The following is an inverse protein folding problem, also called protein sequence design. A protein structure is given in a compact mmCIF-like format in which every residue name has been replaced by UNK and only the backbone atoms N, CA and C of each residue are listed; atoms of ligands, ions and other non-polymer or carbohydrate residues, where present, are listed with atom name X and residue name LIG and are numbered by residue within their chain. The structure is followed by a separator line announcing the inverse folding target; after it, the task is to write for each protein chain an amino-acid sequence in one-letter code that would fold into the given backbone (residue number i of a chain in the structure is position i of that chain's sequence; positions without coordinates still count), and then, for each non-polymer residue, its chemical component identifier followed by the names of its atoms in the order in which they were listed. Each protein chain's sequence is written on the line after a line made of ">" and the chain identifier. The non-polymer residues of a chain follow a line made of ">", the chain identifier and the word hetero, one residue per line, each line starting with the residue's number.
data_IF_622718089603
#
_entry.id   IF_622718089603
#
_cell.length_a   1.000
_cell.length_b   1.000
_cell.length_c   1.000
_cell.angle_alpha   90.00
_cell.angle_beta   90.00
_cell.angle_gamma   90.00
#
_symmetry.space_group_name_H-M   'P 1'
#
loop_
_entity.id
_entity.type
_entity.pdbx_description
1 polymer ?
#
# COMPACT_ATOMS: atom_id res chain seq x y z
N UNK A 1 -7.95 19.94 -64.18
CA UNK A 1 -9.38 18.64 -64.34
C UNK A 1 -8.30 17.46 -63.69
N UNK A 2 -8.12 16.44 -63.11
CA UNK A 2 -7.90 15.72 -62.68
C UNK A 2 -6.46 15.30 -62.07
N UNK A 3 -6.69 15.31 -60.70
CA UNK A 3 -5.28 14.53 -59.24
C UNK A 3 -5.42 12.98 -58.88
N UNK A 4 -5.08 12.10 -59.77
CA UNK A 4 -5.21 11.07 -59.11
C UNK A 4 -3.80 10.50 -60.00
N UNK A 5 -2.46 10.09 -58.97
CA UNK A 5 -2.05 8.39 -58.81
C UNK A 5 -1.18 8.25 -57.68
N UNK A 6 -2.11 7.86 -56.85
CA UNK A 6 -1.99 6.19 -56.17
C UNK A 6 -0.36 6.37 -55.55
N UNK A 7 -0.78 6.84 -54.05
CA UNK A 7 -0.71 5.62 -52.86
C UNK A 7 0.89 4.71 -53.50
N UNK A 8 2.13 4.84 -52.17
CA UNK A 8 2.07 4.42 -51.44
C UNK A 8 2.17 4.50 -49.68
N UNK A 9 1.04 4.14 -49.29
CA UNK A 9 1.23 3.58 -47.83
C UNK A 9 2.06 3.11 -47.70
N UNK A 10 2.88 3.40 -46.91
CA UNK A 10 3.81 2.30 -46.00
C UNK A 10 3.10 1.26 -45.07
N UNK A 11 3.47 0.19 -45.07
CA UNK A 11 2.79 -0.87 -44.54
C UNK A 11 3.50 -0.38 -42.91
N UNK A 12 2.89 0.03 -42.29
CA UNK A 12 3.24 0.11 -40.95
C UNK A 12 2.72 -0.74 -40.53
N UNK A 13 3.78 -1.76 -39.69
CA UNK A 13 2.95 -3.22 -39.08
C UNK A 13 2.60 -2.90 -37.53
N UNK A 14 1.68 -3.29 -37.28
CA UNK A 14 1.25 -3.17 -36.52
C UNK A 14 1.75 -3.72 -35.52
N UNK A 15 2.51 -3.07 -34.18
CA UNK A 15 3.27 -3.68 -32.91
C UNK A 15 1.94 -3.71 -32.50
N UNK A 16 1.82 -5.46 -32.22
CA UNK A 16 0.83 -5.81 -31.01
C UNK A 16 1.14 -5.56 -29.82
N UNK A 17 1.31 -4.22 -29.00
CA UNK A 17 1.60 -4.20 -27.69
C UNK A 17 1.07 -5.33 -26.88
N UNK A 18 1.79 -6.47 -26.35
CA UNK A 18 1.11 -7.44 -25.52
C UNK A 18 1.41 -6.95 -24.21
N UNK A 19 -0.25 -6.45 -23.59
CA UNK A 19 -0.47 -5.69 -22.32
C UNK A 19 -0.33 -7.05 -21.56
N UNK A 20 1.12 -7.33 -21.38
CA UNK A 20 1.61 -8.04 -20.02
C UNK A 20 0.68 -7.39 -18.80
N UNK A 21 -0.38 -8.76 -18.38
CA UNK A 21 -0.97 -8.55 -17.32
C UNK A 21 0.01 -7.92 -15.90
N UNK A 22 -0.21 -6.73 -15.80
CA UNK A 22 0.34 -6.18 -14.36
C UNK A 22 -0.36 -7.08 -13.21
N UNK A 23 0.29 -7.46 -12.46
CA UNK A 23 -0.64 -8.50 -11.10
C UNK A 23 -1.38 -7.74 -10.58
N UNK A 24 -2.62 -7.71 -9.99
CA UNK A 24 -3.09 -7.07 -9.71
C UNK A 24 -2.99 -6.78 -8.32
N UNK A 25 -2.51 -5.55 -7.72
CA UNK A 25 -1.99 -5.13 -6.58
C UNK A 25 -3.72 -5.40 -5.74
N UNK A 26 -3.69 -6.13 -4.91
CA UNK A 26 -4.78 -6.76 -3.87
C UNK A 26 -5.07 -5.19 -3.30
N UNK A 27 -6.48 -4.48 -3.72
CA UNK A 27 -6.70 -3.25 -3.02
C UNK A 27 -6.94 -2.70 -1.41
N UNK A 28 -5.73 -2.20 -1.50
CA UNK A 28 -5.02 -1.75 -0.06
C UNK A 28 -6.72 -1.18 0.98
N UNK A 29 -6.87 -1.79 1.75
CA UNK A 29 -8.04 -1.00 2.84
C UNK A 29 -7.23 0.45 3.25
N UNK A 30 -8.19 1.23 2.92
CA UNK A 30 -7.95 2.34 3.12
C UNK A 30 -7.82 2.71 4.78
N UNK A 31 -8.36 2.08 5.62
CA UNK A 31 -8.17 2.30 7.10
C UNK A 31 -6.73 1.38 7.50
N UNK A 32 -6.05 0.66 6.58
CA UNK A 32 -4.44 -0.26 7.06
C UNK A 32 -3.58 1.06 6.79
N UNK A 33 -4.26 2.22 5.42
CA UNK A 33 -3.30 3.49 5.03
C UNK A 33 -3.13 4.43 6.41
N UNK A 34 -4.49 4.27 5.99
CA UNK A 34 -4.52 5.31 7.18
C UNK A 34 -3.67 5.02 8.53
N UNK A 35 -3.94 4.06 9.26
CA UNK A 35 -3.21 3.59 9.88
C UNK A 35 -1.99 3.77 10.36
N UNK A 36 -0.97 3.33 9.13
CA UNK A 36 0.34 3.29 8.52
C UNK A 36 0.76 4.84 8.82
N UNK A 37 0.04 5.78 8.35
CA UNK A 37 0.23 7.16 7.39
C UNK A 37 -0.02 7.99 9.15
N UNK A 38 -0.61 7.65 9.99
CA UNK A 38 -0.86 8.13 11.57
C UNK A 38 0.71 7.78 12.63
N UNK A 39 0.89 6.23 12.67
CA UNK A 39 1.36 5.92 12.85
C UNK A 39 2.72 6.18 12.93
N UNK A 40 3.15 6.81 11.53
CA UNK A 40 4.79 7.28 10.86
C UNK A 40 4.84 8.76 11.63
N UNK A 41 3.39 9.35 12.41
CA UNK A 41 3.58 10.92 12.76
C UNK A 41 4.65 10.59 13.88
N UNK A 42 6.09 11.60 13.89
CA UNK A 42 6.78 11.66 15.16
C UNK A 42 6.11 12.14 16.81
N UNK A 43 5.20 13.45 16.59
CA UNK A 43 4.43 13.79 17.48
C UNK A 43 3.53 12.63 18.31
N UNK A 44 3.34 12.07 17.78
CA UNK A 44 2.37 10.34 18.06
C UNK A 44 1.48 10.37 17.38
N UNK A 45 0.44 9.17 17.56
CA UNK A 45 0.13 8.42 16.08
C UNK A 45 -1.62 8.74 16.26
N UNK A 46 -1.90 9.82 17.71
CA UNK A 46 -2.98 10.30 17.59
C UNK A 46 -2.97 12.13 18.09
N UNK A 47 -1.89 12.43 17.62
CA UNK A 47 -1.78 14.16 17.69
C UNK A 47 -2.83 14.85 16.89
N UNK A 48 -3.31 14.05 15.27
CA UNK A 48 -3.97 14.82 14.66
C UNK A 48 -5.19 13.99 14.88
N UNK A 49 -6.51 15.17 14.68
CA UNK A 49 -8.26 14.88 15.31
C UNK A 49 -8.19 13.48 14.54
N UNK A 50 -8.18 13.19 12.67
CA UNK A 50 -8.00 12.86 11.61
C UNK A 50 -7.13 11.47 12.02
N UNK A 51 -5.90 11.34 13.04
CA UNK A 51 -5.56 10.02 13.07
C UNK A 51 -6.16 9.21 15.05
N UNK A 52 -7.29 10.21 15.56
CA UNK A 52 -7.91 9.49 16.63
C UNK A 52 -8.88 8.48 15.95
N UNK A 53 -10.14 8.33 14.98
CA UNK A 53 -10.66 6.82 14.97
C UNK A 53 -9.53 5.88 14.22
N UNK A 54 -8.91 6.26 13.21
CA UNK A 54 -8.13 4.77 12.67
C UNK A 54 -7.54 3.90 13.49
N UNK A 55 -6.43 4.47 14.81
CA UNK A 55 -6.07 4.34 15.73
C UNK A 55 -6.58 4.17 17.01
N UNK A 56 -7.80 4.32 17.42
CA UNK A 56 -8.82 3.81 17.79
C UNK A 56 -8.98 1.99 17.60
N UNK A 57 -9.54 2.18 16.70
CA UNK A 57 -10.17 1.18 15.85
C UNK A 57 -8.73 0.10 16.02
N UNK A 58 -7.59 0.84 15.73
CA UNK A 58 -6.86 -0.22 15.56
C UNK A 58 -6.02 -0.85 16.78
N UNK A 59 -6.16 0.19 18.23
CA UNK A 59 -6.03 -0.56 19.55
C UNK A 59 -7.02 -1.54 20.09
N UNK A 60 -8.60 -1.41 19.13
CA UNK A 60 -9.72 -2.55 19.60
C UNK A 60 -9.31 -3.30 18.78
N UNK A 61 -8.69 -3.52 17.92
CA UNK A 61 -8.73 -4.96 16.87
C UNK A 61 -7.15 -5.66 17.37
N UNK A 62 -5.95 -4.90 17.77
CA UNK A 62 -5.37 -5.64 18.40
C UNK A 62 -5.40 -6.26 19.67
N UNK A 63 -6.71 -5.32 20.84
CA UNK A 63 -6.83 -5.70 21.64
C UNK A 63 -7.36 -7.32 21.60
N UNK A 64 -8.91 -7.37 20.59
CA UNK A 64 -9.45 -8.43 20.36
C UNK A 64 -8.24 -9.81 19.66
N UNK A 65 -7.01 -9.38 19.54
CA UNK A 65 -5.97 -10.84 19.16
C UNK A 65 -5.91 -10.12 17.72
N UNK A 66 -6.45 -9.42 17.08
CA UNK A 66 -6.01 -9.02 15.43
C UNK A 66 -4.73 -8.66 15.65
N UNK A 67 -3.54 -8.38 14.39
CA UNK A 67 -2.61 -8.15 14.20
C UNK A 67 -2.55 -6.62 13.24
N UNK A 68 -0.96 -6.32 13.57
CA UNK A 68 -0.98 -4.72 13.04
C UNK A 68 -1.55 -4.76 11.14
N UNK A 69 -1.85 -3.79 10.63
CA UNK A 69 -2.76 -3.75 9.70
C UNK A 69 -1.44 -3.88 8.01
N UNK A 70 -1.64 -4.45 7.04
CA UNK A 70 -0.40 -3.77 6.13
C UNK A 70 -1.27 -3.08 4.93
N UNK A 71 -0.34 -2.06 4.84
CA UNK A 71 -0.47 -1.35 3.38
C UNK A 71 0.04 -1.26 2.33
N UNK A 72 0.43 -1.48 1.19
CA UNK A 72 1.34 -1.78 -0.01
C UNK A 72 1.55 -0.46 -0.64
N UNK A 73 0.68 0.30 -0.48
CA UNK A 73 0.87 1.90 -1.31
C UNK A 73 1.96 2.69 0.11
N UNK A 74 1.98 2.30 1.58
CA UNK A 74 3.34 2.92 2.17
C UNK A 74 4.52 1.66 1.98
N UNK A 75 4.70 0.82 1.26
CA UNK A 75 5.71 -0.02 1.02
C UNK A 75 5.74 -1.22 1.93
N UNK A 76 4.74 -1.48 2.76
CA UNK A 76 4.88 -2.47 3.63
C UNK A 76 4.45 -3.79 3.00
N UNK A 77 5.29 -4.57 2.81
CA UNK A 77 4.63 -6.31 2.71
C UNK A 77 4.27 -6.95 3.25
N UNK A 78 4.84 -6.78 4.84
CA UNK A 78 4.19 -7.65 5.86
C UNK A 78 4.98 -6.68 7.38
N UNK A 79 3.68 -6.99 8.39
CA UNK A 79 3.88 -6.47 9.42
C UNK A 79 3.51 -7.84 10.74
N UNK A 80 4.59 -7.22 11.42
CA UNK A 80 4.87 -8.80 12.29
C UNK A 80 4.65 -7.75 13.87
N UNK A 81 3.46 -7.95 14.67
CA UNK A 81 2.76 -7.27 15.57
C UNK A 81 3.25 -8.16 17.00
N UNK A 82 3.82 -7.94 17.76
CA UNK A 82 4.11 -8.35 19.16
C UNK A 82 3.25 -7.71 20.37
N UNK A 83 2.79 -8.48 21.13
CA UNK A 83 1.93 -7.91 22.23
C UNK A 83 2.30 -7.65 23.24
N UNK A 84 2.35 -6.48 23.78
CA UNK A 84 3.36 -5.90 25.20
C UNK A 84 3.21 -7.04 26.45
N UNK A 85 4.11 -7.48 26.96
CA UNK A 85 4.29 -8.74 28.28
C UNK A 85 4.75 -7.97 29.18
N UNK A 86 4.96 -8.57 30.33
CA UNK A 86 5.66 -8.26 31.34
C UNK A 86 6.13 -6.65 32.00
N UNK A 87 5.36 -5.28 30.99
CA UNK A 87 5.95 -4.14 31.26
C UNK A 87 6.26 -3.81 30.37
N UNK A 88 6.69 -4.56 29.55
CA UNK A 88 7.37 -4.40 28.13
C UNK A 88 6.13 -3.58 26.73
N UNK A 89 6.59 -2.94 26.03
CA UNK A 89 5.97 -2.35 25.38
C UNK A 89 5.63 -3.36 24.02
N UNK A 90 4.67 -3.43 23.76
CA UNK A 90 4.17 -4.02 22.15
C UNK A 90 4.73 -2.98 20.98
N UNK A 91 5.41 -4.10 20.17
CA UNK A 91 6.26 -3.85 18.86
C UNK A 91 5.62 -3.99 18.06
N UNK A 92 5.71 -3.15 16.85
CA UNK A 92 5.74 -3.99 15.51
C UNK A 92 7.06 -3.87 14.27
N UNK A 93 7.27 -5.05 13.75
CA UNK A 93 8.27 -5.12 12.85
C UNK A 93 7.82 -5.39 11.38
N UNK A 94 8.48 -4.11 10.38
CA UNK A 94 7.13 -4.06 9.09
C UNK A 94 8.60 -4.53 8.20
N UNK A 95 8.16 -5.42 7.56
CA UNK A 95 9.33 -5.69 6.29
C UNK A 95 8.26 -4.96 4.90
N UNK A 96 9.66 -4.43 4.51
CA UNK A 96 8.97 -3.60 2.94
C UNK A 96 9.38 -4.11 1.85
N UNK A 97 8.91 -3.72 0.45
CA UNK A 97 8.83 -4.08 -0.41
C UNK A 97 10.01 -4.41 -0.92
N UNK A 98 10.85 -3.43 -0.70
CA UNK A 98 12.65 -4.05 -1.21
C UNK A 98 13.33 -4.94 0.22
N UNK A 99 12.87 -5.57 0.57
CA UNK A 99 13.22 -6.82 1.83
C UNK A 99 13.72 -5.91 2.76
N UNK A 100 13.93 -4.72 3.33
CA UNK A 100 14.51 -4.05 4.39
C UNK A 100 13.34 -4.65 5.54
N UNK A 101 13.76 -4.00 6.88
CA UNK A 101 12.85 -4.56 8.00
C UNK A 101 13.52 -3.52 8.86
N UNK A 102 12.02 -2.49 9.31
CA UNK A 102 11.85 -1.24 10.26
C UNK A 102 10.91 -1.79 11.87
#
# INVERSE_FOLDING_TARGET
>A
MANRLFSLVPLAGLLTVSMAAVPARAADSTWACEVLLCASNPGGWMQFAECVPPIRKLITHLGLGGGFPTCSAGGVRKADYTKPKSGRPGYVVMTMQDGSRT
#
